data_IF_731907564774
#
_entry.id   IF_731907564774
#
_cell.length_a   1.000
_cell.length_b   1.000
_cell.length_c   1.000
_cell.angle_alpha   90.00
_cell.angle_beta   90.00
_cell.angle_gamma   90.00
#
_symmetry.space_group_name_H-M   'P 1'
#
loop_
_entity.id
_entity.type
_entity.pdbx_description
1 polymer ?
2 non-polymer ?
3 non-polymer ?
4 water ?
#
# COMPACT_ATOMS: atom_id res chain seq x y z
N UNK A 1 -6.49 -22.64 7.03
CA UNK A 1 -5.50 -22.11 8.02
C UNK A 1 -5.66 -20.60 8.12
N UNK A 2 -4.88 -19.94 9.00
CA UNK A 2 -4.96 -18.49 9.11
C UNK A 2 -4.53 -17.88 7.76
N UNK A 3 -4.65 -16.57 7.65
CA UNK A 3 -3.99 -15.81 6.57
C UNK A 3 -2.56 -15.60 7.04
N UNK A 4 -1.61 -15.61 6.11
CA UNK A 4 -0.22 -15.29 6.41
C UNK A 4 0.08 -13.81 6.13
N UNK A 5 0.80 -13.20 7.06
CA UNK A 5 1.10 -11.75 7.12
C UNK A 5 2.56 -11.53 7.49
N UNK A 6 3.16 -10.52 6.89
CA UNK A 6 4.54 -10.06 7.22
C UNK A 6 4.49 -8.59 7.56
N UNK A 7 5.21 -8.16 8.58
CA UNK A 7 5.48 -6.75 8.89
C UNK A 7 6.55 -6.15 7.97
N UNK A 8 6.30 -4.95 7.51
CA UNK A 8 7.22 -4.30 6.56
C UNK A 8 7.00 -2.80 6.49
N UNK A 9 7.99 -2.08 6.01
CA UNK A 9 7.88 -0.70 5.57
C UNK A 9 8.03 -0.62 4.06
N UNK A 10 7.56 0.45 3.47
CA UNK A 10 7.72 0.73 2.03
C UNK A 10 8.40 2.08 1.87
N UNK A 11 9.29 2.19 0.89
CA UNK A 11 9.85 3.49 0.44
C UNK A 11 9.71 3.60 -1.07
N UNK A 12 9.40 4.80 -1.56
CA UNK A 12 9.22 5.06 -3.02
C UNK A 12 10.63 5.06 -3.66
N UNK A 13 10.70 5.06 -4.98
CA UNK A 13 12.01 4.84 -5.65
C UNK A 13 12.86 6.11 -5.53
N UNK A 14 12.29 7.20 -5.04
CA UNK A 14 13.09 8.42 -4.74
C UNK A 14 13.53 8.36 -3.30
N UNK A 15 13.24 7.27 -2.58
CA UNK A 15 13.61 6.91 -1.21
C UNK A 15 12.84 7.76 -0.19
N UNK A 16 11.63 8.17 -0.53
CA UNK A 16 10.71 8.81 0.46
C UNK A 16 10.01 7.72 1.29
N UNK A 17 9.80 8.02 2.57
CA UNK A 17 9.19 7.12 3.59
C UNK A 17 7.72 7.49 3.80
N UNK A 18 6.93 6.55 4.31
CA UNK A 18 5.46 6.66 4.48
C UNK A 18 5.13 6.85 5.97
N UNK A 19 4.48 7.96 6.31
CA UNK A 19 4.13 8.34 7.71
C UNK A 19 2.67 8.82 7.74
N UNK A 20 1.94 8.50 8.81
CA UNK A 20 0.61 9.07 9.16
C UNK A 20 0.80 10.53 9.61
N UNK A 21 -0.04 11.46 9.14
CA UNK A 21 0.14 12.92 9.41
C UNK A 21 -1.18 13.61 9.77
N UNK A 22 -2.24 12.85 10.05
CA UNK A 22 -3.60 13.40 10.22
C UNK A 22 -4.65 12.32 9.97
N UNK A 23 -5.91 12.51 10.44
CA UNK A 23 -6.92 11.45 10.40
C UNK A 23 -7.00 10.74 9.04
N UNK A 24 -6.51 9.50 8.99
CA UNK A 24 -6.66 8.59 7.82
C UNK A 24 -5.81 9.12 6.66
N UNK A 25 -4.71 9.80 6.98
CA UNK A 25 -3.90 10.57 6.00
C UNK A 25 -2.45 10.06 6.05
N UNK A 26 -2.06 9.40 4.97
CA UNK A 26 -0.73 8.79 4.74
C UNK A 26 0.01 9.63 3.70
N UNK A 27 1.14 10.22 4.06
CA UNK A 27 1.93 11.13 3.19
C UNK A 27 3.35 10.56 3.04
N UNK A 28 4.12 11.06 2.07
CA UNK A 28 5.47 10.56 1.75
C UNK A 28 6.48 11.72 1.88
N UNK A 29 7.57 11.49 2.61
CA UNK A 29 8.60 12.52 2.79
C UNK A 29 9.93 11.84 3.00
N UNK A 30 10.94 12.65 2.71
CA UNK A 30 12.34 12.29 2.94
C UNK A 30 12.59 12.26 4.45
N UNK A 31 13.03 11.14 4.97
CA UNK A 31 13.21 10.86 6.41
C UNK A 31 14.53 10.15 6.59
N UNK A 32 15.27 10.47 7.67
CA UNK A 32 16.49 9.73 8.04
C UNK A 32 16.72 10.03 9.51
N UNK A 33 17.34 9.09 10.21
CA UNK A 33 17.71 9.25 11.63
C UNK A 33 16.54 9.03 12.57
N UNK A 34 16.46 9.83 13.64
CA UNK A 34 15.52 9.56 14.77
C UNK A 34 14.11 9.46 14.19
N UNK A 35 13.77 10.33 13.25
CA UNK A 35 12.39 10.50 12.72
C UNK A 35 11.89 9.22 12.03
N UNK A 36 12.74 8.21 11.82
CA UNK A 36 12.37 7.01 11.03
C UNK A 36 11.45 6.10 11.84
N UNK A 37 11.42 6.25 13.16
CA UNK A 37 10.37 5.69 14.03
C UNK A 37 8.99 6.16 13.54
N UNK A 38 8.87 7.31 12.86
CA UNK A 38 7.56 7.88 12.45
C UNK A 38 6.98 7.05 11.28
N UNK A 39 7.79 6.25 10.60
CA UNK A 39 7.27 5.60 9.39
C UNK A 39 6.20 4.56 9.75
N UNK A 40 5.28 4.38 8.81
CA UNK A 40 4.19 3.42 8.97
C UNK A 40 4.73 2.01 8.78
N UNK A 41 4.37 1.14 9.70
CA UNK A 41 4.62 -0.31 9.56
C UNK A 41 3.35 -0.98 9.08
N UNK A 42 3.46 -1.63 7.94
CA UNK A 42 2.37 -2.38 7.34
C UNK A 42 2.38 -3.81 7.83
N UNK A 43 1.20 -4.42 7.91
CA UNK A 43 1.03 -5.88 7.92
C UNK A 43 0.57 -6.26 6.54
N UNK A 44 1.46 -6.83 5.75
CA UNK A 44 1.12 -7.22 4.36
C UNK A 44 0.59 -8.64 4.41
N UNK A 45 -0.69 -8.84 4.11
CA UNK A 45 -1.36 -10.17 4.11
C UNK A 45 -1.32 -10.75 2.69
N UNK A 46 -1.10 -12.07 2.57
CA UNK A 46 -1.06 -12.74 1.27
C UNK A 46 -2.45 -13.36 1.06
N UNK A 47 -3.24 -12.79 0.17
CA UNK A 47 -4.69 -13.03 0.13
C UNK A 47 -5.09 -13.83 -1.10
N UNK A 48 -6.36 -14.23 -1.16
CA UNK A 48 -6.93 -14.90 -2.35
C UNK A 48 -6.96 -13.94 -3.54
N UNK A 49 -6.64 -14.47 -4.71
CA UNK A 49 -6.77 -13.71 -5.96
C UNK A 49 -5.95 -14.36 -7.07
N UNK A 50 -6.10 -13.86 -8.29
CA UNK A 50 -5.30 -14.27 -9.48
C UNK A 50 -3.80 -14.04 -9.19
N UNK A 51 -2.94 -15.02 -9.46
CA UNK A 51 -1.51 -15.00 -9.07
C UNK A 51 -0.63 -15.49 -10.24
N UNK A 52 0.58 -14.93 -10.40
CA UNK A 52 1.64 -15.46 -11.30
C UNK A 52 3.00 -15.32 -10.60
N UNK A 53 4.09 -15.71 -11.24
CA UNK A 53 5.42 -15.67 -10.59
C UNK A 53 5.67 -14.29 -9.98
N UNK A 54 5.38 -13.23 -10.73
CA UNK A 54 5.82 -11.86 -10.35
C UNK A 54 4.65 -10.94 -9.95
N UNK A 55 3.42 -11.49 -9.87
CA UNK A 55 2.16 -10.76 -9.55
C UNK A 55 1.43 -11.48 -8.40
N UNK A 56 1.50 -10.93 -7.18
CA UNK A 56 1.09 -11.65 -5.93
C UNK A 56 0.03 -10.79 -5.25
N UNK A 57 -1.21 -11.27 -5.05
CA UNK A 57 -2.25 -10.44 -4.43
C UNK A 57 -1.98 -10.28 -2.95
N UNK A 58 -2.02 -9.01 -2.47
CA UNK A 58 -1.81 -8.72 -1.03
C UNK A 58 -2.89 -7.75 -0.55
N UNK A 59 -3.06 -7.68 0.74
CA UNK A 59 -3.71 -6.54 1.40
C UNK A 59 -2.66 -5.80 2.22
N UNK A 60 -2.85 -4.50 2.36
CA UNK A 60 -1.93 -3.66 3.15
C UNK A 60 -2.67 -3.08 4.34
N UNK A 61 -2.56 -3.71 5.50
CA UNK A 61 -3.08 -3.19 6.75
C UNK A 61 -2.00 -2.46 7.50
N UNK A 62 -2.37 -1.58 8.40
CA UNK A 62 -1.46 -0.91 9.32
C UNK A 62 -1.23 -1.83 10.51
N UNK A 63 0.01 -2.02 10.92
CA UNK A 63 0.35 -3.00 11.98
C UNK A 63 -0.43 -2.67 13.26
N UNK A 64 -1.15 -3.67 13.74
CA UNK A 64 -1.97 -3.68 14.99
C UNK A 64 -3.01 -2.56 14.97
N UNK A 65 -3.50 -2.22 13.78
CA UNK A 65 -4.66 -1.31 13.63
C UNK A 65 -5.65 -1.99 12.70
N UNK A 66 -6.92 -1.70 12.91
CA UNK A 66 -8.02 -2.21 12.08
C UNK A 66 -8.21 -1.22 10.95
N UNK A 67 -7.12 -0.97 10.20
CA UNK A 67 -7.10 -0.02 9.06
C UNK A 67 -6.39 -0.69 7.89
N UNK A 68 -6.98 -0.57 6.73
CA UNK A 68 -6.46 -1.15 5.47
C UNK A 68 -6.45 -0.04 4.43
N UNK A 69 -5.46 -0.09 3.54
CA UNK A 69 -5.58 0.66 2.27
C UNK A 69 -6.67 0.03 1.43
N UNK A 70 -7.39 0.89 0.72
CA UNK A 70 -8.67 0.57 0.03
C UNK A 70 -8.80 1.39 -1.26
N UNK A 71 -9.27 0.77 -2.35
CA UNK A 71 -9.49 1.48 -3.62
C UNK A 71 -11.01 1.57 -3.83
N UNK A 72 -11.50 2.79 -3.87
CA UNK A 72 -12.95 3.03 -4.10
C UNK A 72 -13.09 4.17 -5.09
N UNK A 73 -14.28 4.24 -5.72
CA UNK A 73 -14.60 5.46 -6.48
C UNK A 73 -14.96 6.57 -5.50
N UNK A 74 -14.38 7.74 -5.69
CA UNK A 74 -14.77 8.95 -4.93
C UNK A 74 -14.98 10.06 -5.95
N UNK A 75 -16.05 10.85 -5.78
CA UNK A 75 -16.44 11.91 -6.76
C UNK A 75 -16.09 11.34 -8.14
N UNK A 76 -16.47 10.08 -8.38
CA UNK A 76 -16.38 9.36 -9.68
C UNK A 76 -14.95 9.03 -10.12
N UNK A 77 -13.96 9.01 -9.23
CA UNK A 77 -12.58 8.64 -9.64
C UNK A 77 -12.08 7.50 -8.73
N UNK A 78 -11.29 6.54 -9.25
CA UNK A 78 -10.57 5.56 -8.43
C UNK A 78 -9.65 6.33 -7.48
N UNK A 79 -9.84 6.14 -6.18
CA UNK A 79 -8.97 6.79 -5.17
C UNK A 79 -8.50 5.75 -4.15
N UNK A 80 -7.44 6.14 -3.46
CA UNK A 80 -6.83 5.36 -2.35
C UNK A 80 -7.36 5.96 -1.05
N UNK A 81 -7.87 5.13 -0.16
CA UNK A 81 -8.26 5.60 1.18
C UNK A 81 -7.78 4.62 2.23
N UNK A 82 -7.75 5.08 3.48
CA UNK A 82 -7.60 4.20 4.64
C UNK A 82 -9.00 3.86 5.09
N UNK A 83 -9.31 2.61 5.30
CA UNK A 83 -10.68 2.18 5.64
C UNK A 83 -10.61 1.34 6.93
N UNK A 84 -11.50 1.63 7.88
CA UNK A 84 -11.68 0.89 9.16
C UNK A 84 -12.45 -0.41 8.91
N UNK A 85 -12.10 -1.48 9.63
CA UNK A 85 -12.82 -2.76 9.54
C UNK A 85 -13.10 -3.27 10.95
N UNK A 86 -13.96 -4.28 11.02
CA UNK A 86 -14.25 -4.96 12.31
C UNK A 86 -13.02 -5.73 12.74
N UNK A 87 -12.33 -5.39 13.84
CA UNK A 87 -11.10 -6.06 14.19
C UNK A 87 -11.27 -7.53 14.53
N UNK A 88 -12.50 -7.99 14.72
CA UNK A 88 -12.78 -9.42 15.01
C UNK A 88 -12.63 -10.24 13.72
N UNK A 89 -12.74 -9.62 12.53
CA UNK A 89 -12.95 -10.36 11.27
C UNK A 89 -11.75 -10.25 10.31
N UNK A 90 -10.73 -9.50 10.71
CA UNK A 90 -9.57 -9.15 9.85
C UNK A 90 -8.28 -9.41 10.61
N UNK A 91 -7.17 -9.77 9.92
CA UNK A 91 -7.17 -9.98 8.49
C UNK A 91 -7.85 -11.32 8.20
N UNK A 92 -8.17 -11.52 6.94
CA UNK A 92 -8.68 -12.81 6.46
C UNK A 92 -8.09 -13.12 5.09
N UNK A 93 -8.18 -14.38 4.70
CA UNK A 93 -7.62 -14.82 3.40
C UNK A 93 -8.41 -14.22 2.24
N UNK A 94 -9.74 -14.25 2.29
CA UNK A 94 -10.63 -13.75 1.22
C UNK A 94 -11.00 -12.30 1.52
N UNK A 95 -10.04 -11.40 1.33
CA UNK A 95 -10.28 -9.96 1.52
C UNK A 95 -11.13 -9.49 0.36
N UNK A 96 -12.05 -8.55 0.60
CA UNK A 96 -12.86 -7.89 -0.43
C UNK A 96 -11.96 -7.20 -1.46
N UNK A 97 -12.41 -7.06 -2.69
CA UNK A 97 -11.54 -6.70 -3.83
C UNK A 97 -10.97 -5.30 -3.65
N UNK A 98 -11.69 -4.38 -3.02
CA UNK A 98 -11.21 -2.99 -2.83
C UNK A 98 -9.94 -3.00 -1.98
N UNK A 99 -9.67 -4.06 -1.23
CA UNK A 99 -8.49 -4.11 -0.31
C UNK A 99 -7.31 -4.76 -1.02
N UNK A 100 -7.49 -5.31 -2.23
CA UNK A 100 -6.49 -6.21 -2.84
C UNK A 100 -5.63 -5.38 -3.81
N UNK A 101 -4.32 -5.56 -3.66
CA UNK A 101 -3.31 -5.01 -4.58
C UNK A 101 -2.55 -6.20 -5.18
N UNK A 102 -2.25 -6.06 -6.45
CA UNK A 102 -1.32 -6.98 -7.11
C UNK A 102 0.09 -6.42 -6.89
N UNK A 103 0.88 -7.11 -6.10
CA UNK A 103 2.27 -6.73 -5.81
C UNK A 103 3.12 -7.32 -6.94
N UNK A 104 3.66 -6.45 -7.76
CA UNK A 104 4.35 -6.80 -9.03
C UNK A 104 5.84 -6.50 -8.86
N UNK A 105 6.71 -7.45 -9.16
CA UNK A 105 8.18 -7.30 -9.01
C UNK A 105 8.72 -7.03 -10.40
N UNK A 106 9.17 -5.80 -10.69
CA UNK A 106 9.85 -5.46 -11.99
C UNK A 106 11.18 -4.76 -11.66
N UNK A 107 12.28 -5.35 -12.16
CA UNK A 107 13.64 -4.76 -12.10
C UNK A 107 13.94 -4.32 -10.66
N UNK A 108 13.83 -5.27 -9.73
CA UNK A 108 14.30 -5.16 -8.33
C UNK A 108 13.50 -4.09 -7.58
N UNK A 109 12.36 -3.67 -8.13
CA UNK A 109 11.40 -2.75 -7.46
C UNK A 109 10.02 -3.38 -7.41
N UNK A 110 9.13 -2.80 -6.63
CA UNK A 110 7.74 -3.31 -6.49
C UNK A 110 6.76 -2.25 -6.95
N UNK A 111 5.67 -2.68 -7.58
CA UNK A 111 4.56 -1.79 -7.91
C UNK A 111 3.35 -2.47 -7.27
N UNK A 112 2.41 -1.67 -6.82
CA UNK A 112 1.15 -2.17 -6.23
C UNK A 112 -0.01 -1.66 -7.08
N UNK A 113 -0.51 -2.54 -7.92
CA UNK A 113 -1.65 -2.26 -8.80
C UNK A 113 -2.95 -2.58 -8.05
N UNK A 114 -3.94 -1.69 -8.14
CA UNK A 114 -5.29 -2.00 -7.62
C UNK A 114 -5.87 -3.26 -8.31
N UNK A 115 -6.25 -4.31 -7.58
CA UNK A 115 -6.97 -5.48 -8.16
C UNK A 115 -8.29 -4.93 -8.71
N UNK A 116 -8.93 -4.01 -8.02
CA UNK A 116 -10.29 -3.48 -8.39
C UNK A 116 -10.19 -2.65 -9.67
N UNK A 117 -9.13 -1.85 -9.82
CA UNK A 117 -9.02 -0.82 -10.87
C UNK A 117 -7.74 -1.10 -11.63
N UNK A 118 -7.81 -1.95 -12.69
CA UNK A 118 -6.61 -2.31 -13.44
C UNK A 118 -5.87 -1.07 -13.92
N UNK A 119 -4.54 -1.13 -13.81
CA UNK A 119 -3.58 -0.12 -14.28
C UNK A 119 -3.66 1.16 -13.46
N UNK A 120 -4.25 1.08 -12.26
CA UNK A 120 -4.14 2.16 -11.26
C UNK A 120 -3.24 1.64 -10.13
N UNK A 121 -2.34 2.49 -9.67
CA UNK A 121 -1.17 2.11 -8.84
C UNK A 121 -1.08 3.01 -7.62
N UNK A 122 -0.61 2.41 -6.53
CA UNK A 122 -0.17 3.22 -5.36
C UNK A 122 0.97 4.13 -5.87
N UNK A 123 0.81 5.41 -5.62
CA UNK A 123 1.68 6.47 -6.19
C UNK A 123 2.11 7.46 -5.12
N UNK A 124 3.27 8.08 -5.34
CA UNK A 124 3.62 9.28 -4.58
C UNK A 124 3.96 10.41 -5.56
N UNK A 125 3.97 11.60 -5.02
CA UNK A 125 4.39 12.82 -5.75
C UNK A 125 5.89 13.02 -5.58
N UNK A 126 6.53 13.71 -6.54
CA UNK A 126 7.92 14.17 -6.36
C UNK A 126 8.06 15.12 -5.16
N UNK A 127 7.13 16.04 -4.96
CA UNK A 127 7.14 16.97 -3.81
C UNK A 127 7.03 16.21 -2.49
N UNK A 128 7.66 16.77 -1.46
CA UNK A 128 7.65 16.32 -0.05
C UNK A 128 6.29 16.59 0.58
N UNK A 129 5.88 15.72 1.50
CA UNK A 129 4.70 15.90 2.37
C UNK A 129 3.39 15.97 1.64
N UNK A 130 3.22 15.21 0.55
CA UNK A 130 1.94 15.15 -0.18
C UNK A 130 1.36 13.75 0.05
N UNK A 131 0.04 13.61 -0.16
CA UNK A 131 -0.66 12.35 0.02
C UNK A 131 -0.08 11.25 -0.87
N UNK A 132 -0.15 10.05 -0.32
CA UNK A 132 -0.06 8.82 -1.14
C UNK A 132 -1.41 8.70 -1.85
N UNK A 133 -1.43 8.31 -3.10
CA UNK A 133 -2.67 8.35 -3.89
C UNK A 133 -2.68 7.23 -4.87
N UNK A 134 -3.81 7.06 -5.55
CA UNK A 134 -3.92 6.08 -6.66
C UNK A 134 -3.64 6.80 -7.99
N UNK A 135 -2.79 6.20 -8.83
CA UNK A 135 -2.27 6.82 -10.05
C UNK A 135 -2.45 5.92 -11.26
N UNK A 136 -3.36 6.32 -12.16
CA UNK A 136 -3.68 5.63 -13.43
C UNK A 136 -2.76 6.06 -14.56
N UNK A 137 -1.83 6.98 -14.28
CA UNK A 137 -0.71 7.37 -15.19
C UNK A 137 0.60 6.82 -14.61
N UNK A 138 1.40 6.14 -15.45
CA UNK A 138 2.73 5.59 -15.07
C UNK A 138 3.83 6.22 -15.92
N UNK A 139 5.04 6.32 -15.36
CA UNK A 139 6.26 6.76 -16.05
C UNK A 139 6.33 8.27 -16.24
N UNK A 140 5.36 9.02 -15.70
CA UNK A 140 5.29 10.49 -15.80
C UNK A 140 6.02 11.16 -14.65
N UNK A 141 5.32 11.99 -13.88
CA UNK A 141 5.85 12.65 -12.65
C UNK A 141 5.49 11.82 -11.41
N UNK A 142 4.52 10.90 -11.53
CA UNK A 142 4.07 10.02 -10.41
C UNK A 142 5.08 8.88 -10.22
N UNK A 143 5.43 8.58 -8.96
CA UNK A 143 6.34 7.47 -8.57
C UNK A 143 5.48 6.25 -8.22
N UNK A 144 5.55 5.18 -9.01
CA UNK A 144 4.75 3.95 -8.81
C UNK A 144 5.65 2.80 -8.37
N UNK A 145 6.95 3.04 -8.17
CA UNK A 145 7.89 1.96 -7.80
C UNK A 145 8.31 2.15 -6.36
N UNK A 146 8.45 1.06 -5.64
CA UNK A 146 8.78 1.01 -4.21
C UNK A 146 9.79 -0.07 -3.93
N UNK A 147 10.43 0.02 -2.77
CA UNK A 147 11.15 -1.10 -2.14
C UNK A 147 10.51 -1.40 -0.81
N UNK A 148 10.61 -2.65 -0.38
CA UNK A 148 10.07 -3.13 0.91
C UNK A 148 11.27 -3.38 1.81
N UNK A 149 11.11 -3.07 3.09
CA UNK A 149 12.06 -3.43 4.19
C UNK A 149 11.27 -4.31 5.14
N UNK A 150 11.79 -5.46 5.48
CA UNK A 150 11.18 -6.40 6.43
C UNK A 150 11.48 -5.84 7.82
N UNK A 151 10.48 -5.95 8.70
CA UNK A 151 10.52 -5.45 10.10
C UNK A 151 10.32 -6.68 11.02
N UNK A 152 10.93 -6.70 12.22
CA UNK A 152 10.68 -7.75 13.25
C UNK A 152 9.21 -7.71 13.69
X LIG B 1 -9.17 -16.84 7.38
X LIG B 1 -10.25 -17.11 8.30
X LIG B 1 -8.62 -18.10 6.90
X LIG B 1 -9.67 -16.07 6.28
X LIG B 1 -8.13 -16.11 8.07
X LIG C 1 -18.42 -5.44 2.25
X LIG C 1 -17.32 -5.26 3.20
X LIG C 1 -18.99 -6.76 2.41
X LIG C 1 -19.41 -4.42 2.51
X LIG C 1 -17.97 -5.34 0.88
X LIG D 1 -3.94 7.65 0.79
X LIG D 1 -5.85 10.42 1.30
X LIG D 1 -5.91 11.77 1.43
X LIG D 1 -4.90 12.47 2.11
X LIG D 1 -5.97 14.78 1.97
X LIG D 1 -5.77 16.21 2.34
X LIG D 1 -6.66 17.24 1.64
X LIG D 1 -4.61 7.42 3.00
X LIG D 1 -3.79 11.72 2.61
X LIG D 1 -3.78 10.32 2.44
X LIG D 1 -4.91 8.15 1.70
X LIG D 1 -4.83 9.67 1.81
X LIG D 1 -5.20 17.14 1.29
X LIG D 1 -4.94 13.88 2.35
X LIG D 1 -6.99 14.44 1.38
#
# INVERSE_FOLDING_TARGET
>A
APVRSLNCTLRDSQQKSLVMSGPYELKALHLQGQDMEQQVVFSMSFVQGEESNDKIPVALGLKEKNLYLSCVLKDDKPTLQLESVDPKNYPKKKMEKRFVFNKIEINNKLEFESAQFPNWYISTSQAENMPVFLGGTKGGQDITDFTMQFVSS
>B hetero
1 SO4 S O1 O2 O3 O4
>C hetero
1 SO4 S O1 O2 O3 O4
>D hetero
1 NY4 N1 C4 C5 C6 C7 C8 C10 C1 C11 C12 C2 C3 C9 N2 O1
#
